data_IF_154213384642
#
_entry.id   IF_154213384642
#
_cell.length_a   1.000
_cell.length_b   1.000
_cell.length_c   1.000
_cell.angle_alpha   90.00
_cell.angle_beta   90.00
_cell.angle_gamma   90.00
#
_symmetry.space_group_name_H-M   'P 1'
#
loop_
_entity.id
_entity.type
_entity.pdbx_description
1 polymer ?
#
# COMPACT_ATOMS: atom_id res chain seq x y z
N UNK A 1 20.30 -17.59 16.46
CA UNK A 1 20.50 -17.50 15.08
C UNK A 1 21.01 -15.80 14.86
N UNK A 2 21.20 -15.56 13.39
CA UNK A 2 21.40 -14.03 13.15
C UNK A 2 20.00 -13.42 13.07
N UNK A 3 19.73 -12.47 13.19
CA UNK A 3 18.39 -11.84 13.21
C UNK A 3 17.67 -10.89 13.34
N UNK A 4 17.24 -10.08 12.08
CA UNK A 4 16.76 -8.58 12.30
C UNK A 4 16.50 -8.35 13.40
N UNK A 5 16.94 -6.54 13.39
CA UNK A 5 16.87 -6.19 14.76
C UNK A 5 16.25 -4.61 14.24
N UNK A 6 15.71 -3.74 15.28
CA UNK A 6 15.12 -2.42 15.18
C UNK A 6 14.29 -2.41 14.09
N UNK A 7 13.07 -3.20 14.23
CA UNK A 7 11.92 -3.45 13.44
C UNK A 7 10.64 -2.53 14.02
N UNK A 8 10.12 -1.80 13.27
CA UNK A 8 8.84 -0.88 13.80
C UNK A 8 7.50 -1.56 13.73
N UNK A 9 6.71 -1.21 14.23
CA UNK A 9 5.04 -2.36 14.18
C UNK A 9 5.04 -2.04 12.28
N UNK A 10 5.06 -1.15 11.83
CA UNK A 10 4.82 -1.08 10.28
C UNK A 10 5.87 -2.27 9.58
N UNK A 11 7.09 -2.44 10.14
CA UNK A 11 8.09 -3.32 9.27
C UNK A 11 7.15 -5.03 9.15
N UNK A 12 6.62 -5.31 11.18
CA UNK A 12 6.32 -6.07 10.57
C UNK A 12 5.15 -6.52 9.58
N UNK A 13 4.08 -5.50 10.03
CA UNK A 13 3.05 -5.58 8.86
C UNK A 13 3.40 -5.74 7.25
N UNK A 14 4.30 -4.90 6.96
CA UNK A 14 4.84 -5.07 5.62
C UNK A 14 5.56 -6.42 5.05
N UNK A 15 6.47 -7.14 6.42
CA UNK A 15 6.53 -8.50 5.52
C UNK A 15 5.90 -9.48 6.13
N UNK A 16 4.82 -9.54 6.77
CA UNK A 16 3.70 -10.34 7.04
C UNK A 16 2.94 -10.41 5.40
N UNK A 17 2.58 -9.12 4.98
CA UNK A 17 1.65 -8.86 3.56
C UNK A 17 2.83 -9.25 2.93
N UNK A 18 4.26 -9.31 2.62
CA UNK A 18 4.68 -9.71 1.58
C UNK A 18 4.69 -11.49 1.38
N UNK A 19 4.41 -12.20 2.56
CA UNK A 19 4.57 -13.42 2.62
C UNK A 19 3.00 -14.20 2.51
N UNK A 20 1.99 -13.49 2.62
CA UNK A 20 0.57 -13.78 2.63
C UNK A 20 0.95 -13.31 0.68
N UNK A 21 1.40 -14.53 -0.22
CA UNK A 21 1.55 -14.95 -2.03
C UNK A 21 -0.19 -14.83 -2.41
N UNK A 22 -0.98 -15.59 -1.65
CA UNK A 22 -2.27 -15.92 -2.14
C UNK A 22 -2.94 -14.57 -2.13
N UNK A 23 -2.83 -13.68 -1.19
CA UNK A 23 -3.34 -12.36 -0.57
C UNK A 23 -4.82 -12.81 0.12
N UNK A 24 -5.02 -13.86 0.67
CA UNK A 24 -6.17 -13.96 1.38
C UNK A 24 -6.21 -13.68 2.65
N UNK A 25 -5.09 -12.56 2.77
CA UNK A 25 -4.87 -12.42 4.92
C UNK A 25 -5.17 -13.20 5.39
N UNK A 26 -4.31 -14.51 5.02
CA UNK A 26 -4.17 -16.05 5.51
C UNK A 26 -2.52 -16.26 5.48
N UNK A 27 -1.68 -16.96 6.47
CA UNK A 27 -0.66 -17.22 5.97
C UNK A 27 -0.78 -19.08 6.78
N UNK A 28 -0.45 -19.64 5.14
CA UNK A 28 -0.40 -20.96 5.11
C UNK A 28 1.04 -21.37 5.51
N UNK A 29 1.19 -23.11 5.43
CA UNK A 29 2.22 -23.48 5.78
C UNK A 29 2.76 -23.45 4.20
N UNK A 30 2.21 -22.98 2.84
CA UNK A 30 3.07 -22.73 1.86
C UNK A 30 3.90 -21.46 1.89
N UNK A 31 3.63 -20.51 2.38
CA UNK A 31 3.54 -19.34 2.24
C UNK A 31 4.46 -18.95 3.31
N UNK A 32 4.77 -19.53 4.40
CA UNK A 32 5.56 -19.29 5.58
C UNK A 32 5.38 -21.05 6.69
N UNK A 33 6.70 -21.55 6.25
CA UNK A 33 7.15 -22.57 7.83
C UNK A 33 6.43 -22.75 8.98
N UNK A 34 5.20 -21.74 9.33
CA UNK A 34 5.23 -22.15 10.61
C UNK A 34 4.62 -23.54 10.62
N UNK A 35 5.07 -24.09 12.79
CA UNK A 35 4.52 -25.22 12.89
C UNK A 35 3.15 -25.35 13.28
N UNK A 36 2.67 -26.53 13.36
CA UNK A 36 0.66 -26.40 13.66
C UNK A 36 0.80 -26.02 15.08
N UNK A 37 1.88 -26.09 16.46
CA UNK A 37 1.78 -25.99 17.35
C UNK A 37 1.92 -24.36 17.77
N UNK A 38 2.64 -23.55 17.13
CA UNK A 38 2.60 -21.71 16.83
C UNK A 38 1.39 -21.28 16.30
N UNK A 39 1.14 -21.87 15.13
CA UNK A 39 -0.11 -21.53 14.23
C UNK A 39 -1.51 -21.42 15.12
N UNK A 40 -2.03 -22.34 16.18
CA UNK A 40 -3.10 -22.13 16.54
C UNK A 40 -2.94 -21.29 17.94
N UNK A 41 -1.24 -20.78 18.04
CA UNK A 41 -1.09 -20.29 19.36
C UNK A 41 -1.15 -18.48 19.04
N UNK A 42 -0.84 -18.58 17.87
CA UNK A 42 -0.72 -17.21 17.01
C UNK A 42 -2.88 -16.87 16.63
N UNK A 43 -3.55 -17.65 16.21
CA UNK A 43 -4.94 -17.50 15.50
C UNK A 43 -5.48 -16.95 15.94
N UNK A 44 -6.66 -16.38 15.47
CA UNK A 44 -7.31 -15.58 16.19
C UNK A 44 -8.40 -17.02 16.60
N UNK A 45 -9.38 -16.37 17.02
CA UNK A 45 -10.81 -16.86 17.67
C UNK A 45 -11.26 -18.47 16.96
N UNK A 46 -10.79 -18.74 15.58
CA UNK A 46 -11.31 -19.23 14.55
C UNK A 46 -10.19 -20.48 14.57
N UNK A 47 -8.74 -20.65 15.41
CA UNK A 47 -7.68 -20.95 14.96
C UNK A 47 -6.95 -21.01 13.74
N UNK A 48 -6.96 -19.67 12.64
CA UNK A 48 -6.56 -18.85 11.70
C UNK A 48 -5.21 -17.78 12.10
N UNK A 49 -4.08 -17.73 11.93
CA UNK A 49 -3.00 -17.31 11.98
C UNK A 49 -3.10 -16.30 10.30
N UNK A 50 -4.29 -15.38 10.51
CA UNK A 50 -3.92 -13.99 9.46
C UNK A 50 -1.92 -12.91 9.75
N UNK A 51 -2.38 -12.26 8.88
CA UNK A 51 -0.98 -11.53 8.33
C UNK A 51 -1.12 -10.05 10.09
N UNK A 52 -2.34 -10.13 10.59
CA UNK A 52 -2.18 -8.99 11.55
C UNK A 52 -1.67 -10.01 12.80
N UNK A 53 -2.47 -11.15 12.91
CA UNK A 53 -2.02 -11.90 13.98
C UNK A 53 -0.71 -12.18 14.08
N UNK A 54 -0.23 -12.98 12.95
CA UNK A 54 1.54 -13.35 12.62
C UNK A 54 2.65 -11.89 13.02
N UNK A 55 2.13 -10.88 12.78
CA UNK A 55 3.04 -9.96 12.95
C UNK A 55 3.20 -8.98 13.73
N UNK A 56 1.65 -9.04 14.95
CA UNK A 56 1.95 -9.24 16.51
C UNK A 56 3.14 -10.13 17.09
N UNK A 57 2.84 -11.05 16.33
CA UNK A 57 3.20 -12.24 17.22
C UNK A 57 4.69 -12.37 16.92
N UNK A 58 5.24 -11.61 15.56
CA UNK A 58 6.91 -11.37 15.36
C UNK A 58 7.17 -10.57 16.24
N UNK A 59 6.46 -9.22 16.38
CA UNK A 59 6.66 -8.22 17.35
C UNK A 59 6.84 -8.48 18.57
N UNK A 60 6.14 -9.44 18.77
CA UNK A 60 6.18 -9.46 20.59
C UNK A 60 6.71 -10.31 20.52
N UNK A 61 7.74 -11.40 19.62
CA UNK A 61 8.74 -12.06 20.13
C UNK A 61 8.48 -13.70 20.88
N UNK A 62 6.98 -14.01 20.04
CA UNK A 62 6.03 -15.05 19.93
C UNK A 62 6.80 -16.55 19.66
N UNK A 63 7.25 -15.51 18.12
CA UNK A 63 7.24 -16.42 17.15
C UNK A 63 8.42 -15.79 16.00
N UNK A 64 9.41 -16.85 15.50
CA UNK A 64 9.99 -16.58 14.62
C UNK A 64 10.29 -16.97 13.46
N UNK A 65 10.51 -16.72 12.38
CA UNK A 65 10.86 -17.28 10.95
C UNK A 65 11.85 -17.67 10.40
N UNK A 66 12.34 -18.87 10.35
CA UNK A 66 13.58 -18.81 9.33
C UNK A 66 13.05 -20.03 7.85
N UNK A 67 13.93 -18.97 7.20
CA UNK A 67 13.58 -19.57 5.49
C UNK A 67 12.41 -19.11 4.94
N UNK A 68 12.40 -18.73 3.81
CA UNK A 68 11.52 -18.37 3.03
C UNK A 68 11.33 -18.58 1.46
N UNK A 69 10.46 -18.97 0.80
CA UNK A 69 10.16 -18.77 -1.17
C UNK A 69 11.43 -17.58 -1.18
N UNK A 70 12.24 -17.60 -2.51
CA UNK A 70 13.07 -16.71 -2.72
C UNK A 70 12.17 -15.07 -3.16
N UNK A 71 10.55 -15.31 -3.90
CA UNK A 71 9.66 -14.55 -4.56
C UNK A 71 9.05 -13.56 -2.84
N UNK A 72 9.18 -14.18 -1.67
CA UNK A 72 9.20 -13.65 -0.19
C UNK A 72 9.69 -12.95 0.42
N UNK A 73 11.16 -13.22 -0.16
CA UNK A 73 12.51 -12.80 0.14
C UNK A 73 12.86 -11.80 -0.43
N UNK A 74 12.46 -11.70 -1.71
CA UNK A 74 12.96 -10.71 -2.54
C UNK A 74 11.87 -9.62 -2.66
N UNK A 75 10.86 -9.93 -2.36
CA UNK A 75 9.91 -8.72 -1.80
C UNK A 75 10.05 -7.89 -0.31
N UNK A 76 10.26 -8.84 0.74
CA UNK A 76 10.84 -8.18 1.84
C UNK A 76 11.98 -7.47 1.66
N UNK A 77 13.09 -7.76 1.21
CA UNK A 77 14.19 -6.94 0.52
C UNK A 77 14.02 -5.69 0.14
N UNK A 78 13.10 -5.74 -1.44
CA UNK A 78 12.67 -4.96 -1.72
C UNK A 78 12.00 -3.42 -0.73
N UNK A 79 10.98 -4.24 -0.09
CA UNK A 79 10.54 -3.62 1.50
C UNK A 79 11.73 -2.49 1.99
N UNK A 80 12.67 -3.22 2.49
CA UNK A 80 13.72 -2.36 3.30
C UNK A 80 14.74 -1.47 2.00
N UNK A 81 14.90 -2.17 0.73
CA UNK A 81 15.65 -1.12 0.49
C UNK A 81 14.92 0.27 0.17
N UNK A 82 13.78 0.24 -0.11
CA UNK A 82 12.71 1.34 -0.23
C UNK A 82 12.33 1.85 1.05
N UNK A 83 12.50 2.08 2.36
CA UNK A 83 12.44 2.23 3.37
C UNK A 83 11.92 3.90 4.10
N UNK A 84 12.55 4.49 3.22
CA UNK A 84 13.73 5.35 3.81
C UNK A 84 13.80 6.25 5.01
N UNK A 85 14.53 6.45 5.84
CA UNK A 85 15.14 7.48 6.55
C UNK A 85 16.20 8.16 5.71
N UNK A 86 16.35 7.90 4.57
CA UNK A 86 17.17 8.66 3.58
C UNK A 86 16.63 9.94 2.83
N UNK A 87 15.75 10.12 2.97
CA UNK A 87 14.99 11.35 2.22
C UNK A 87 15.97 13.01 2.53
N UNK A 88 17.57 12.76 3.58
CA UNK A 88 18.09 14.06 3.65
C UNK A 88 19.52 13.93 2.67
N UNK A 89 19.31 13.03 1.75
CA UNK A 89 20.87 12.73 1.17
C UNK A 89 20.98 13.32 -0.71
N UNK A 90 21.65 13.98 -0.98
CA UNK A 90 21.31 14.87 -2.32
C UNK A 90 21.23 13.86 -3.81
N UNK A 91 20.39 13.97 -4.71
CA UNK A 91 20.32 12.89 -5.47
C UNK A 91 21.52 12.33 -6.39
N UNK A 92 22.42 13.15 -6.55
CA UNK A 92 23.70 12.91 -7.00
C UNK A 92 24.61 11.20 -6.58
N UNK A 93 24.06 10.38 -5.46
CA UNK A 93 24.49 8.97 -4.76
C UNK A 93 24.13 8.24 -5.31
N UNK A 94 22.76 8.17 -6.59
CA UNK A 94 21.99 7.10 -6.66
C UNK A 94 22.75 6.42 -8.04
N UNK A 95 23.33 5.26 -7.06
CA UNK A 95 24.38 4.52 -8.23
C UNK A 95 23.39 3.17 -7.98
N UNK A 96 22.86 2.51 -9.20
CA UNK A 96 22.06 1.71 -9.29
C UNK A 96 21.56 -0.03 -8.44
N UNK A 97 22.04 -0.17 -7.41
CA UNK A 97 21.83 -0.81 -6.90
C UNK A 97 21.47 -0.59 -5.29
N UNK A 98 20.31 -0.54 -5.30
CA UNK A 98 19.21 -0.36 -3.71
C UNK A 98 19.85 -0.70 -2.82
N UNK A 99 20.74 -0.25 -1.91
CA UNK A 99 21.28 -0.54 -0.56
C UNK A 99 20.58 -0.29 0.39
N UNK A 100 20.79 -1.19 1.38
CA UNK A 100 20.18 -1.27 2.56
C UNK A 100 20.78 -0.35 4.08
N UNK A 101 19.88 0.69 4.93
CA UNK A 101 20.73 0.93 5.70
C UNK A 101 21.21 0.64 6.63
N UNK A 102 22.89 1.05 7.24
CA UNK A 102 23.36 0.23 8.46
C UNK A 102 22.79 0.74 9.39
N UNK A 103 21.46 2.41 9.56
CA UNK A 103 20.48 2.53 10.56
C UNK A 103 19.46 1.73 10.71
N UNK A 104 19.35 0.74 9.66
CA UNK A 104 17.96 0.38 9.56
C UNK A 104 18.88 -1.34 10.30
N UNK A 105 19.86 -1.86 10.49
CA UNK A 105 19.87 -2.95 10.44
C UNK A 105 21.23 -2.99 11.57
N UNK A 106 21.30 -3.21 13.01
CA UNK A 106 22.20 -3.35 13.83
C UNK A 106 22.81 -4.86 13.56
N UNK A 107 23.40 -5.05 12.46
CA UNK A 107 24.18 -6.93 12.67
C UNK A 107 24.91 -6.92 13.15
N UNK A 108 24.72 -7.71 14.42
CA UNK A 108 25.93 -8.00 15.51
C UNK A 108 27.25 -8.70 13.81
N UNK A 109 28.49 -8.43 14.38
CA UNK A 109 29.65 -8.94 13.52
C UNK A 109 29.24 -10.30 12.89
N UNK A 110 28.80 -11.42 13.90
CA UNK A 110 28.75 -12.56 12.96
C UNK A 110 27.43 -12.57 12.06
N UNK A 111 26.68 -11.38 12.41
CA UNK A 111 25.43 -11.89 11.41
C UNK A 111 25.90 -10.99 9.68
N UNK A 112 26.58 -9.89 9.93
CA UNK A 112 27.41 -8.95 8.86
C UNK A 112 28.02 -10.04 8.16
N UNK A 113 28.93 -10.91 8.62
CA UNK A 113 30.03 -11.52 7.78
C UNK A 113 29.02 -12.56 6.83
N UNK A 114 28.16 -13.32 7.10
CA UNK A 114 27.30 -14.15 6.45
C UNK A 114 25.96 -13.46 5.79
N UNK A 115 26.05 -12.00 5.88
CA UNK A 115 24.98 -11.47 4.32
C UNK A 115 25.40 -10.89 3.50
N UNK A 116 27.16 -10.23 3.98
CA UNK A 116 27.39 -9.57 3.04
C UNK A 116 28.55 -10.30 2.55
N UNK A 117 27.58 -10.57 1.26
CA UNK A 117 28.75 -12.09 0.10
C UNK A 117 30.29 -11.58 -0.31
N UNK A 118 30.30 -10.42 -0.22
CA UNK A 118 31.51 -9.68 -1.02
C UNK A 118 32.57 -8.88 -0.48
N UNK A 119 31.94 -8.90 1.09
CA UNK A 119 33.22 -8.13 2.67
C UNK A 119 33.18 -6.70 2.12
N UNK A 120 32.29 -6.45 1.22
CA UNK A 120 32.17 -4.71 1.34
C UNK A 120 31.64 -3.70 2.14
N UNK A 121 31.42 -4.28 3.26
CA UNK A 121 30.92 -3.92 4.43
C UNK A 121 29.27 -3.58 4.27
N UNK A 122 28.67 -3.93 3.72
CA UNK A 122 27.52 -3.45 2.89
C UNK A 122 26.70 -4.39 2.67
N UNK A 123 25.38 -4.48 2.36
CA UNK A 123 24.16 -5.37 2.16
C UNK A 123 23.13 -4.90 1.42
N UNK A 124 23.26 -5.47 0.29
CA UNK A 124 22.40 -5.30 -0.98
C UNK A 124 21.04 -6.25 -0.61
N UNK A 125 20.27 -5.44 -1.59
CA UNK A 125 18.64 -5.89 -1.53
C UNK A 125 18.66 -7.78 -1.84
N UNK A 126 19.72 -8.04 -2.74
CA UNK A 126 20.16 -9.49 -3.44
C UNK A 126 20.67 -10.02 -2.02
N UNK A 127 21.57 -9.92 -1.76
CA UNK A 127 22.00 -10.56 -0.18
C UNK A 127 21.38 -10.66 0.98
N UNK A 128 20.43 -9.82 1.46
CA UNK A 128 19.25 -9.66 2.10
C UNK A 128 18.24 -10.73 1.71
N UNK A 129 17.67 -10.56 0.51
CA UNK A 129 16.99 -12.15 -0.08
C UNK A 129 17.55 -13.60 -0.04
N UNK A 130 18.70 -13.42 -0.58
CA UNK A 130 19.69 -14.49 -0.20
C UNK A 130 19.19 -15.30 1.35
N UNK A 131 19.96 -14.61 1.89
CA UNK A 131 19.89 -14.54 3.07
C UNK A 131 18.40 -14.90 4.08
N UNK A 132 17.34 -14.15 3.69
CA UNK A 132 16.18 -14.28 3.82
C UNK A 132 15.74 -15.98 3.36
N UNK A 133 16.29 -16.24 2.47
CA UNK A 133 15.44 -17.26 1.90
C UNK A 133 16.59 -19.07 1.72
N UNK A 134 17.40 -18.69 2.49
CA UNK A 134 18.44 -19.51 2.56
C UNK A 134 18.39 -19.76 4.32
N UNK A 135 17.60 -19.33 5.20
CA UNK A 135 17.17 -19.21 6.59
C UNK A 135 18.68 -19.12 7.09
N UNK A 136 19.69 -18.60 6.79
CA UNK A 136 20.95 -17.77 7.43
C UNK A 136 20.65 -16.17 8.23
N UNK A 137 19.40 -16.19 8.05
CA UNK A 137 18.66 -14.68 8.41
C UNK A 137 17.36 -15.27 8.90
N UNK A 138 17.29 -14.69 10.56
CA UNK A 138 15.85 -14.76 10.73
C UNK A 138 14.83 -13.53 11.24
N UNK A 139 13.61 -13.87 11.28
CA UNK A 139 12.99 -12.49 11.52
C UNK A 139 11.79 -13.09 12.92
N UNK A 140 12.03 -12.20 13.72
CA UNK A 140 11.07 -12.15 15.80
C UNK A 140 12.39 -12.45 16.45
N UNK A 141 11.62 -13.16 17.27
CA UNK A 141 12.40 -13.67 18.35
C UNK A 141 11.34 -15.39 18.65
N UNK A 142 12.29 -16.37 19.38
CA UNK A 142 11.13 -17.31 19.65
C UNK A 142 11.97 -17.37 21.43
N UNK A 143 10.92 -16.53 22.05
CA UNK A 143 10.63 -16.65 23.48
C UNK A 143 9.53 -17.58 24.08
N UNK A 144 10.08 -18.64 24.77
CA UNK A 144 8.95 -19.03 25.52
C UNK A 144 7.36 -18.31 26.05
N UNK A 145 6.26 -18.35 25.31
CA UNK A 145 5.17 -17.51 25.48
C UNK A 145 4.84 -18.44 26.97
N UNK A 146 5.38 -17.21 28.21
CA UNK A 146 4.38 -17.78 29.72
C UNK A 146 3.33 -17.63 29.71
N UNK A 147 2.22 -17.38 28.64
CA UNK A 147 1.01 -17.74 29.20
C UNK A 147 0.57 -18.54 27.41
N UNK A 148 -0.12 -19.32 27.84
CA UNK A 148 -1.12 -19.92 26.59
C UNK A 148 -2.64 -18.99 26.75
N UNK A 149 -2.72 -18.27 25.92
CA UNK A 149 -3.95 -17.56 25.82
C UNK A 149 -5.60 -18.21 25.86
N UNK A 150 -5.01 -19.26 24.90
CA UNK A 150 -6.15 -20.38 24.41
C UNK A 150 -5.91 -22.00 25.53
N UNK A 151 -6.38 -21.96 26.78
CA UNK A 151 -6.23 -23.32 27.77
C UNK A 151 -7.48 -24.41 27.61
N UNK A 152 -7.33 -24.81 25.83
CA UNK A 152 -8.18 -25.67 25.64
C UNK A 152 -8.12 -25.70 23.83
N UNK A 153 -7.65 -25.94 23.20
CA UNK A 153 -7.79 -26.32 21.73
C UNK A 153 -8.61 -27.84 21.42
N UNK A 154 -9.74 -27.45 20.86
CA UNK A 154 -10.44 -28.34 20.19
C UNK A 154 -9.90 -29.21 19.09
N UNK A 155 -9.83 -31.42 20.34
CA UNK A 155 -8.94 -32.09 20.04
C UNK A 155 -8.73 -32.40 18.43
N UNK A 156 -8.73 -32.73 17.63
CA UNK A 156 -8.31 -34.10 17.14
C UNK A 156 -8.45 -33.97 15.41
N UNK A 157 -8.72 -32.84 14.40
CA UNK A 157 -8.85 -33.05 13.19
C UNK A 157 -8.30 -31.96 12.26
N UNK A 158 -7.30 -32.63 11.62
CA UNK A 158 -6.95 -31.47 10.58
C UNK A 158 -7.69 -31.09 9.66
N UNK A 159 -7.76 -29.70 9.69
CA UNK A 159 -8.91 -29.24 8.69
C UNK A 159 -8.13 -28.77 7.37
N UNK A 160 -7.58 -29.30 7.14
CA UNK A 160 -6.80 -29.18 5.70
C UNK A 160 -6.82 -30.80 4.66
N UNK A 161 -7.07 -31.72 5.44
CA UNK A 161 -7.56 -33.09 4.54
C UNK A 161 -8.84 -33.06 4.91
N UNK A 162 -9.89 -33.30 5.66
CA UNK A 162 -10.83 -34.02 6.26
C UNK A 162 -11.78 -33.03 6.35
N UNK A 163 -12.47 -32.08 4.95
CA UNK A 163 -13.74 -31.57 5.03
C UNK A 163 -14.90 -31.80 5.39
N UNK A 164 -15.42 -30.84 6.87
CA UNK A 164 -16.65 -31.40 7.41
C UNK A 164 -17.84 -31.87 6.54
N UNK A 165 -18.78 -33.47 7.03
CA UNK A 165 -19.26 -33.92 5.74
C UNK A 165 -20.65 -33.55 6.06
N UNK A 166 -20.98 -32.66 7.14
CA UNK A 166 -22.04 -31.73 7.43
C UNK A 166 -22.46 -30.45 6.58
N UNK A 167 -21.58 -30.26 5.44
CA UNK A 167 -21.72 -29.30 4.80
C UNK A 167 -21.48 -27.50 5.10
N UNK A 168 -20.88 -27.58 6.60
CA UNK A 168 -20.67 -26.04 7.09
C UNK A 168 -19.09 -26.61 7.32
N UNK A 169 -18.73 -25.63 5.83
CA UNK A 169 -17.01 -25.37 5.81
C UNK A 169 -16.91 -24.32 6.68
N UNK A 170 -16.32 -24.64 7.85
CA UNK A 170 -15.47 -23.37 9.06
C UNK A 170 -15.00 -22.32 8.16
N UNK A 171 -14.84 -22.83 7.36
CA UNK A 171 -13.95 -21.56 6.26
C UNK A 171 -15.03 -20.57 5.42
N UNK A 172 -16.28 -21.12 5.19
CA UNK A 172 -17.36 -20.28 4.64
C UNK A 172 -18.42 -18.90 5.04
N UNK A 173 -17.83 -18.85 6.39
CA UNK A 173 -18.84 -17.68 6.94
C UNK A 173 -18.10 -17.27 8.47
N UNK A 174 -17.09 -16.61 8.62
CA UNK A 174 -17.05 -15.99 9.68
C UNK A 174 -17.57 -14.48 9.54
N UNK A 175 -18.95 -14.31 10.42
CA UNK A 175 -19.69 -12.90 9.93
C UNK A 175 -19.01 -11.63 10.56
N UNK A 176 -17.98 -11.38 9.54
CA UNK A 176 -17.65 -9.32 9.21
C UNK A 176 -17.57 -9.53 8.14
N UNK A 177 -17.62 -8.47 7.10
CA UNK A 177 -17.90 -8.27 5.91
C UNK A 177 -17.01 -8.78 4.51
N UNK A 178 -17.59 -9.42 3.96
CA UNK A 178 -17.68 -10.16 2.70
C UNK A 178 -16.14 -9.56 2.02
N UNK A 179 -14.99 -10.20 1.99
CA UNK A 179 -14.03 -9.72 1.14
C UNK A 179 -14.49 -9.23 -0.12
N UNK A 180 -14.88 -7.93 -0.39
CA UNK A 180 -15.22 -7.75 -2.04
C UNK A 180 -14.11 -8.78 -2.78
N UNK A 181 -15.16 -9.12 -3.46
CA UNK A 181 -14.28 -9.78 -4.71
C UNK A 181 -13.19 -8.93 -5.43
N UNK A 182 -12.13 -9.45 -5.39
CA UNK A 182 -11.22 -8.78 -6.10
C UNK A 182 -11.32 -8.84 -7.42
N UNK A 183 -12.09 -7.88 -8.76
CA UNK A 183 -12.49 -8.18 -9.96
C UNK A 183 -11.34 -8.93 -10.72
N UNK A 184 -10.07 -9.74 -10.44
CA UNK A 184 -9.45 -9.91 -11.22
C UNK A 184 -8.41 -8.63 -11.91
N UNK A 185 -9.21 -7.44 -11.95
CA UNK A 185 -8.36 -6.21 -12.62
C UNK A 185 -6.91 -6.45 -12.01
N UNK A 186 -6.50 -6.33 -11.16
CA UNK A 186 -5.13 -6.56 -10.99
C UNK A 186 -4.32 -7.02 -11.71
N UNK A 187 -4.50 -8.37 -12.26
CA UNK A 187 -3.42 -9.10 -13.19
C UNK A 187 -3.32 -8.08 -14.59
N UNK A 188 -4.59 -7.59 -14.90
CA UNK A 188 -5.02 -6.92 -16.05
C UNK A 188 -4.22 -5.40 -16.00
N UNK A 189 -3.91 -4.64 -14.80
CA UNK A 189 -3.14 -3.64 -14.13
C UNK A 189 -1.71 -4.20 -14.42
N UNK A 190 -1.00 -5.43 -14.07
CA UNK A 190 0.27 -5.63 -13.84
C UNK A 190 0.60 -5.84 -15.10
N UNK A 191 -0.41 -6.43 -16.21
CA UNK A 191 -0.02 -7.30 -17.44
C UNK A 191 -0.04 -5.82 -18.45
N UNK A 192 -0.21 -4.44 -18.51
CA UNK A 192 0.32 -3.02 -18.71
C UNK A 192 1.49 -3.03 -18.99
N UNK A 193 2.46 -2.99 -17.38
CA UNK A 193 4.35 -3.08 -17.45
C UNK A 193 4.43 -3.86 -19.24
N UNK A 194 4.15 -4.72 -19.55
CA UNK A 194 4.72 -5.67 -20.24
C UNK A 194 3.87 -5.40 -21.84
N UNK A 195 2.86 -4.59 -21.80
CA UNK A 195 2.33 -4.26 -23.30
C UNK A 195 3.55 -3.05 -24.14
N UNK A 196 3.55 -3.59 -25.42
CA UNK A 196 4.23 -2.61 -26.04
C UNK A 196 3.57 -1.29 -26.64
N UNK A 197 2.40 -1.00 -26.78
CA UNK A 197 1.50 -0.05 -27.37
C UNK A 197 0.78 0.72 -26.38
N UNK A 198 0.87 1.65 -26.57
CA UNK A 198 0.51 2.93 -25.47
C UNK A 198 -0.69 3.23 -25.60
N UNK A 199 -0.96 2.68 -26.95
CA UNK A 199 -2.82 2.40 -27.21
C UNK A 199 -3.50 1.30 -26.30
N UNK A 200 -2.69 0.17 -26.41
CA UNK A 200 -2.99 -0.97 -25.66
C UNK A 200 -2.96 -0.90 -24.08
N UNK A 201 -1.82 -0.25 -23.52
CA UNK A 201 -1.95 0.31 -22.14
C UNK A 201 -3.26 1.09 -22.27
N UNK A 202 -3.79 1.96 -22.71
CA UNK A 202 -4.34 3.18 -22.77
C UNK A 202 -6.19 2.42 -22.71
N UNK A 203 -6.34 1.46 -23.60
CA UNK A 203 -7.60 1.34 -23.88
C UNK A 203 -7.92 0.04 -22.73
N UNK A 204 -7.08 -0.56 -22.11
CA UNK A 204 -7.12 -2.01 -20.82
C UNK A 204 -7.36 -0.80 -19.79
N UNK A 205 -6.65 -0.35 -19.63
CA UNK A 205 -6.52 0.63 -18.07
C UNK A 205 -8.11 1.33 -18.27
N UNK A 206 -8.65 2.26 -19.41
CA UNK A 206 -9.96 2.49 -19.36
C UNK A 206 -11.30 1.74 -19.45
N UNK A 207 -10.82 0.96 -20.16
CA UNK A 207 -11.96 -0.03 -19.78
C UNK A 207 -12.26 -0.94 -18.13
N UNK A 208 -11.10 -0.92 -17.79
CA UNK A 208 -10.95 -1.24 -16.36
C UNK A 208 -11.17 -0.17 -15.23
N UNK A 209 -11.18 1.09 -15.44
CA UNK A 209 -11.71 2.55 -15.02
C UNK A 209 -13.58 2.80 -14.75
N UNK A 210 -13.88 2.04 -15.87
CA UNK A 210 -15.26 1.83 -15.90
C UNK A 210 -16.17 0.77 -15.25
N UNK A 211 -15.18 -0.33 -14.91
CA UNK A 211 -15.99 -1.05 -13.88
C UNK A 211 -16.11 -0.78 -12.31
N UNK A 212 -17.37 -0.56 -12.38
CA UNK A 212 -18.04 -0.60 -10.70
C UNK A 212 -17.44 -1.74 -9.47
N UNK A 213 -16.89 -2.64 -10.05
CA UNK A 213 -16.72 -3.74 -9.46
C UNK A 213 -15.18 -4.54 -8.73
N UNK A 214 -14.39 -2.70 -9.19
CA UNK A 214 -13.11 -2.83 -9.01
C UNK A 214 -13.28 -2.20 -7.10
N UNK A 215 -11.90 -3.86 -6.39
CA UNK A 215 -11.60 -3.15 -4.87
C UNK A 215 -11.32 -2.13 -4.75
N UNK A 216 -11.17 -1.38 -3.58
CA UNK A 216 -10.16 -0.31 -3.15
C UNK A 216 -9.17 -0.45 -3.06
N UNK A 217 -8.26 -1.19 -3.04
CA UNK A 217 -6.84 -1.34 -4.26
C UNK A 217 -6.82 -1.56 -5.35
N UNK A 218 -7.61 -2.41 -6.17
CA UNK A 218 -7.80 -1.72 -7.78
C UNK A 218 -7.80 -0.78 -8.28
N UNK A 219 -8.85 0.46 -7.55
CA UNK A 219 -9.05 1.48 -8.07
C UNK A 219 -7.27 2.21 -7.93
N UNK A 220 -6.82 2.30 -6.69
CA UNK A 220 -5.60 2.31 -6.77
C UNK A 220 -4.50 2.43 -7.26
N UNK A 221 -4.21 0.96 -7.55
CA UNK A 221 -3.74 0.35 -8.60
C UNK A 221 -3.51 0.94 -9.95
N UNK A 222 -5.00 1.18 -10.69
CA UNK A 222 -5.46 1.62 -11.90
C UNK A 222 -4.57 2.95 -11.79
N UNK A 223 -5.35 4.07 -10.71
CA UNK A 223 -4.50 5.16 -11.00
C UNK A 223 -2.90 5.20 -11.06
N UNK A 224 -2.17 4.85 -10.51
CA UNK A 224 -0.86 4.58 -10.38
C UNK A 224 -0.29 3.83 -11.66
N UNK A 225 -1.08 2.83 -12.15
CA UNK A 225 -0.23 2.05 -13.56
C UNK A 225 -0.79 3.32 -14.43
N UNK A 226 -1.83 4.02 -14.55
CA UNK A 226 -2.24 5.15 -15.71
C UNK A 226 -0.78 5.76 -15.77
N UNK A 227 -0.55 6.93 -14.68
CA UNK A 227 0.23 7.72 -14.77
C UNK A 227 1.67 7.30 -15.25
N UNK A 228 2.36 5.98 -14.55
CA UNK A 228 3.51 5.27 -14.61
C UNK A 228 3.33 4.32 -16.01
N UNK A 229 2.24 4.32 -17.08
CA UNK A 229 2.63 3.16 -18.18
C UNK A 229 2.05 4.07 -19.07
N UNK A 230 1.28 4.88 -18.75
CA UNK A 230 0.68 5.51 -20.08
C UNK A 230 1.35 6.92 -20.38
N UNK A 231 1.94 7.50 -21.91
CA UNK A 231 2.74 8.66 -21.92
C UNK A 231 2.03 9.47 -22.01
N UNK A 232 0.72 9.65 -22.92
CA UNK A 232 -0.20 10.83 -23.44
C UNK A 232 -0.69 11.26 -22.55
N UNK A 233 -0.93 12.40 -21.89
CA UNK A 233 -1.80 13.11 -20.60
C UNK A 233 -2.89 13.05 -21.34
N UNK A 234 -3.47 13.47 -22.76
CA UNK A 234 -4.49 13.11 -22.66
C UNK A 234 -5.26 12.07 -22.57
N UNK A 235 -4.44 10.84 -22.85
CA UNK A 235 -5.37 9.28 -22.64
C UNK A 235 -5.01 8.98 -20.86
N UNK A 236 -4.10 9.71 -20.15
CA UNK A 236 -4.24 9.33 -18.60
C UNK A 236 -5.49 10.40 -18.40
N UNK A 237 -5.83 11.54 -18.94
CA UNK A 237 -6.72 12.41 -18.50
C UNK A 237 -8.07 11.72 -19.01
N UNK A 238 -8.18 10.64 -20.12
CA UNK A 238 -9.08 10.03 -19.96
C UNK A 238 -9.89 8.46 -19.31
N UNK A 239 -8.38 8.48 -18.74
CA UNK A 239 -8.96 7.07 -17.71
C UNK A 239 -9.20 7.28 -16.56
N UNK A 240 -7.97 8.49 -16.16
CA UNK A 240 -8.45 8.86 -14.85
C UNK A 240 -9.85 10.00 -14.43
N UNK A 241 -10.46 10.52 -15.81
CA UNK A 241 -11.59 11.21 -15.73
C UNK A 241 -13.00 10.28 -15.83
N UNK A 242 -12.43 8.65 -16.43
CA UNK A 242 -13.55 7.86 -16.16
C UNK A 242 -13.85 7.16 -14.88
N UNK A 243 -12.58 6.97 -13.81
CA UNK A 243 -12.17 6.63 -12.76
C UNK A 243 -13.01 7.88 -11.45
N UNK A 244 -12.99 9.14 -11.93
CA UNK A 244 -13.14 10.03 -11.23
C UNK A 244 -15.02 10.10 -11.12
N UNK A 245 -15.42 9.53 -12.33
CA UNK A 245 -17.10 9.61 -12.60
C UNK A 245 -17.52 8.56 -12.17
N UNK A 246 -16.98 7.08 -11.95
CA UNK A 246 -16.94 6.26 -11.31
C UNK A 246 -17.29 6.23 -10.17
N UNK A 247 -19.03 5.96 -10.13
CA UNK A 247 -19.92 5.82 -8.41
C UNK A 247 -19.01 4.80 -7.27
N UNK A 248 -18.80 3.96 -7.24
CA UNK A 248 -18.08 2.70 -7.02
C UNK A 248 -16.72 3.35 -6.68
N UNK A 249 -16.40 4.41 -6.85
CA UNK A 249 -14.38 5.32 -6.49
C UNK A 249 -14.74 4.89 -4.64
N UNK A 250 -14.20 4.96 -4.43
CA UNK A 250 -13.99 4.54 -2.82
C UNK A 250 -12.55 5.44 -2.35
N UNK A 251 -12.47 5.82 -0.81
CA UNK A 251 -12.05 6.52 -0.55
C UNK A 251 -10.20 6.47 -0.66
N UNK A 252 -10.07 5.22 -0.53
CA UNK A 252 -8.83 4.75 -0.67
C UNK A 252 -8.38 5.54 -2.24
N UNK A 253 -8.89 4.92 -3.25
CA UNK A 253 -9.49 5.20 -4.80
C UNK A 253 -9.25 6.67 -4.56
N UNK A 254 -10.13 7.42 -3.94
CA UNK A 254 -10.19 8.74 -4.61
C UNK A 254 -8.88 9.56 -3.85
N UNK A 255 -8.03 9.33 -2.79
CA UNK A 255 -7.14 9.72 -2.25
C UNK A 255 -5.88 9.42 -3.51
N UNK A 256 -5.66 8.26 -3.90
CA UNK A 256 -5.02 7.81 -4.75
C UNK A 256 -4.87 8.76 -6.26
N UNK A 257 -6.53 8.62 -7.07
CA UNK A 257 -6.73 9.18 -7.90
C UNK A 257 -6.20 10.94 -7.78
N UNK A 258 -6.67 11.61 -6.61
CA UNK A 258 -6.32 12.93 -6.52
C UNK A 258 -5.15 13.23 -6.31
N UNK A 259 -3.72 12.39 -6.02
CA UNK A 259 -2.27 12.42 -6.47
C UNK A 259 -1.55 11.66 -7.79
N UNK A 260 -2.55 11.21 -8.38
CA UNK A 260 -2.32 10.52 -9.69
C UNK A 260 -2.74 11.66 -10.63
N UNK A 261 -3.92 12.34 -10.16
CA UNK A 261 -4.04 13.96 -11.10
C UNK A 261 -2.62 14.75 -11.06
N UNK A 262 -2.56 14.99 -9.32
CA UNK A 262 -1.04 16.00 -9.28
C UNK A 262 0.05 16.21 -10.24
N UNK A 263 0.29 14.40 -11.01
CA UNK A 263 1.55 13.91 -11.31
C UNK A 263 1.36 14.12 -13.00
N UNK A 264 0.44 15.18 -13.58
CA UNK A 264 -0.06 15.36 -14.89
C UNK A 264 0.81 16.64 -15.19
N UNK A 265 0.86 16.65 -16.32
CA UNK A 265 1.74 18.19 -16.45
C UNK A 265 0.76 18.90 -17.19
N UNK A 266 -0.31 18.85 -17.51
CA UNK A 266 -1.18 20.15 -18.34
C UNK A 266 -2.11 20.43 -16.39
N UNK A 267 -1.76 21.56 -16.51
CA UNK A 267 -3.21 22.17 -15.74
C UNK A 267 -4.25 21.94 -15.62
N UNK A 268 -5.06 22.42 -16.84
CA UNK A 268 -6.09 22.33 -17.82
C UNK A 268 -6.63 20.85 -17.08
N UNK A 269 -5.96 20.06 -17.73
CA UNK A 269 -6.27 18.59 -17.11
C UNK A 269 -6.26 18.12 -15.95
N UNK A 270 -5.52 18.79 -14.88
CA UNK A 270 -5.78 18.58 -13.71
C UNK A 270 -6.98 19.31 -13.42
N UNK A 271 -6.95 20.54 -13.66
CA UNK A 271 -8.31 21.05 -12.61
C UNK A 271 -9.33 20.11 -13.56
N UNK A 272 -9.46 20.14 -14.56
CA UNK A 272 -10.84 19.39 -14.98
C UNK A 272 -10.99 18.45 -14.01
N UNK A 273 -10.07 17.11 -13.96
CA UNK A 273 -10.00 16.13 -13.41
C UNK A 273 -10.05 16.35 -11.67
N UNK A 274 -9.63 16.93 -11.31
CA UNK A 274 -10.11 17.18 -10.06
C UNK A 274 -11.43 18.14 -9.71
N UNK A 275 -11.76 18.93 -10.38
CA UNK A 275 -13.13 19.23 -10.34
C UNK A 275 -13.92 18.17 -10.45
N UNK A 276 -14.18 17.34 -12.04
CA UNK A 276 -14.46 16.12 -11.66
C UNK A 276 -14.78 15.34 -10.34
N UNK A 277 -13.72 15.01 -9.87
CA UNK A 277 -13.60 14.06 -8.54
C UNK A 277 -14.56 14.75 -7.46
N UNK A 278 -14.08 15.79 -7.11
CA UNK A 278 -14.94 16.77 -6.30
C UNK A 278 -16.51 16.94 -6.51
N UNK A 279 -16.56 17.00 -7.63
CA UNK A 279 -18.58 17.36 -8.08
C UNK A 279 -18.75 15.94 -8.09
N UNK A 280 -18.16 14.68 -8.45
CA UNK A 280 -19.08 13.56 -8.36
C UNK A 280 -19.42 12.80 -6.93
N UNK A 281 -18.57 12.84 -6.19
CA UNK A 281 -18.47 12.10 -4.68
C UNK A 281 -17.89 13.21 -3.99
N UNK A 282 -18.85 12.28 -2.63
CA UNK A 282 -19.18 13.27 -1.76
C UNK A 282 -17.36 12.37 -0.80
N UNK A 283 -16.12 13.15 -0.76
CA UNK A 283 -14.57 12.81 -0.38
C UNK A 283 -14.69 12.87 1.29
N UNK A 284 -14.17 11.86 1.69
CA UNK A 284 -13.12 11.81 3.19
C UNK A 284 -12.74 12.74 3.54
N UNK A 285 -12.16 12.85 4.40
CA UNK A 285 -10.90 13.63 4.73
C UNK A 285 -10.03 13.70 3.97
N UNK A 286 -9.47 12.62 4.27
CA UNK A 286 -7.77 12.61 3.05
C UNK A 286 -7.81 12.43 1.70
N UNK A 287 -8.72 12.28 1.14
CA UNK A 287 -9.19 12.53 -0.26
C UNK A 287 -9.62 13.98 -0.64
N UNK A 288 -10.29 15.14 0.46
CA UNK A 288 -10.38 15.88 0.68
C UNK A 288 -9.21 16.92 0.85
N UNK A 289 -7.98 16.64 1.83
CA UNK A 289 -7.03 16.62 1.93
C UNK A 289 -6.23 16.17 0.44
N UNK A 290 -5.62 15.40 -0.01
CA UNK A 290 -5.16 15.11 -1.05
C UNK A 290 -5.81 15.89 -2.01
N UNK A 291 -7.12 15.90 -2.28
CA UNK A 291 -7.48 17.19 -3.13
C UNK A 291 -6.73 18.83 -3.33
N UNK A 292 -7.02 19.01 -2.13
CA UNK A 292 -6.47 20.45 -1.57
C UNK A 292 -5.04 20.59 -2.27
N UNK A 293 -4.30 19.67 -1.54
CA UNK A 293 -3.13 19.67 -1.91
C UNK A 293 -2.88 19.89 -3.58
N UNK A 294 -3.53 18.62 -4.36
CA UNK A 294 -3.50 18.79 -5.94
C UNK A 294 -3.67 20.15 -6.25
N UNK A 295 -5.11 20.88 -6.21
CA UNK A 295 -5.20 22.19 -6.77
C UNK A 295 -4.36 23.29 -6.20
N UNK A 296 -3.33 23.24 -5.41
CA UNK A 296 -2.32 23.88 -4.75
C UNK A 296 -1.29 23.74 -5.81
N UNK A 297 -1.24 22.65 -6.35
CA UNK A 297 -0.01 22.66 -7.49
C UNK A 297 -0.15 22.89 -9.18
N UNK A 298 -1.90 23.60 -9.10
CA UNK A 298 -2.26 24.46 -10.40
C UNK A 298 -1.64 25.64 -10.52
N UNK A 299 -0.69 26.24 -11.61
CA UNK A 299 0.24 27.28 -12.04
C UNK A 299 -0.75 28.42 -12.22
N UNK A 300 -1.59 28.41 -12.50
CA UNK A 300 -2.42 29.32 -12.83
C UNK A 300 -3.83 29.87 -12.14
N UNK A 301 -3.57 30.95 -11.40
CA UNK A 301 -4.16 32.29 -10.08
C UNK A 301 -5.56 31.22 -10.10
N UNK A 302 -6.13 31.99 -11.82
CA UNK A 302 -7.82 31.46 -12.05
C UNK A 302 -8.17 30.06 -11.73
N UNK A 303 -7.50 28.93 -12.41
CA UNK A 303 -8.02 27.58 -12.24
C UNK A 303 -7.51 27.11 -10.75
N UNK A 304 -6.31 27.33 -10.39
CA UNK A 304 -6.86 27.42 -8.83
C UNK A 304 -7.76 27.85 -7.78
N UNK A 305 -8.25 29.39 -8.06
CA UNK A 305 -9.11 29.68 -7.74
C UNK A 305 -10.47 29.29 -7.94
N UNK A 306 -10.82 28.74 -9.01
CA UNK A 306 -12.21 28.37 -9.44
C UNK A 306 -12.22 26.52 -9.35
N UNK A 307 -11.28 25.98 -8.91
CA UNK A 307 -11.14 24.34 -8.32
C UNK A 307 -11.48 24.55 -6.93
N UNK A 308 -10.76 25.76 -6.27
CA UNK A 308 -11.04 26.08 -4.59
C UNK A 308 -12.82 26.03 -3.87
N UNK A 309 -13.02 27.24 -5.10
CA UNK A 309 -14.47 27.40 -4.78
C UNK A 309 -15.41 26.24 -5.23
N UNK A 310 -14.70 25.51 -5.93
CA UNK A 310 -15.57 24.24 -6.83
C UNK A 310 -15.60 23.14 -5.27
N UNK A 311 -14.62 23.32 -4.89
CA UNK A 311 -14.44 22.17 -3.19
C UNK A 311 -15.02 22.93 -2.70
N UNK A 312 -14.94 23.85 -2.13
CA UNK A 312 -15.53 24.37 -0.79
C UNK A 312 -17.54 24.74 -1.16
N UNK A 313 -17.50 24.52 -2.36
CA UNK A 313 -19.06 24.36 -2.34
C UNK A 313 -20.07 23.18 -2.71
N UNK A 314 -18.85 22.57 -2.62
CA UNK A 314 -18.84 20.90 -2.82
C UNK A 314 -19.00 19.54 -1.90
N UNK A 315 -18.71 20.48 -1.32
CA UNK A 315 -17.81 19.32 0.01
C UNK A 315 -18.23 20.32 1.20
N UNK A 316 -18.63 18.78 2.00
CA UNK A 316 -18.13 19.60 3.81
C UNK A 316 -17.01 19.64 4.39
N UNK A 317 -16.59 20.57 4.15
CA UNK A 317 -14.31 20.54 4.76
C UNK A 317 -14.59 21.07 6.62
N UNK A 318 -14.12 20.05 7.09
CA UNK A 318 -13.84 19.86 8.54
C UNK A 318 -13.08 20.97 8.64
N UNK A 319 -12.91 21.69 10.20
CA UNK A 319 -12.26 22.26 10.77
C UNK A 319 -10.54 22.75 10.34
N UNK A 320 -9.84 21.31 9.82
CA UNK A 320 -8.20 20.60 9.60
C UNK A 320 -8.10 21.20 7.96
N UNK A 321 -9.35 20.62 7.14
CA UNK A 321 -9.29 20.66 6.01
C UNK A 321 -9.70 22.33 5.53
N UNK A 322 -10.11 22.92 6.19
CA UNK A 322 -10.62 24.20 6.28
C UNK A 322 -9.20 24.97 6.19
N UNK A 323 -8.18 24.83 7.69
CA UNK A 323 -6.99 25.13 8.00
C UNK A 323 -5.98 25.12 6.68
N UNK A 324 -6.08 23.68 6.42
CA UNK A 324 -5.46 23.41 5.28
C UNK A 324 -5.26 24.37 3.85
N UNK A 325 -6.82 24.19 3.88
CA UNK A 325 -6.88 25.16 2.37
C UNK A 325 -6.71 26.26 2.25
N UNK A 326 -7.26 27.20 3.49
CA UNK A 326 -6.55 28.82 4.02
C UNK A 326 -5.11 28.93 3.59
N UNK A 327 -4.34 28.08 4.42
CA UNK A 327 -3.02 27.63 4.29
C UNK A 327 -2.41 27.78 2.68
N UNK A 328 -2.69 26.43 1.96
CA UNK A 328 -2.39 26.31 0.72
C UNK A 328 -2.91 27.66 -0.01
N UNK A 329 -4.03 28.51 -0.21
CA UNK A 329 -4.39 29.39 -0.58
C UNK A 329 -3.82 30.43 -0.59
N UNK A 330 -3.27 30.63 0.55
CA UNK A 330 -2.10 31.90 0.97
C UNK A 330 -0.73 31.81 0.56
N UNK A 331 -0.27 30.61 0.26
CA UNK A 331 0.68 30.46 -0.34
C UNK A 331 1.03 30.53 -1.57
N UNK A 332 -0.37 29.79 -2.56
CA UNK A 332 -0.15 29.43 -3.76
C UNK A 332 -0.47 30.57 -4.80
N UNK A 333 -1.54 31.09 -3.99
CA UNK A 333 -2.38 32.16 -5.10
C UNK A 333 -1.93 33.78 -4.82
N UNK A 334 -1.45 34.04 -5.43
CA UNK A 334 -0.72 35.76 -5.92
C UNK A 334 -1.68 36.65 -6.16
N UNK A 335 -2.77 36.24 -6.20
CA UNK A 335 -4.03 37.78 -6.56
C UNK A 335 -4.54 37.65 -5.33
N UNK A 336 -4.53 38.68 -4.53
CA UNK A 336 -5.17 39.50 -3.65
C UNK A 336 -6.88 39.08 -3.20
N UNK A 337 -7.43 39.48 -4.94
CA UNK A 337 -8.71 39.28 -4.96
C UNK A 337 -9.04 37.63 -4.77
N UNK A 338 -8.63 37.08 -5.58
CA UNK A 338 -8.75 35.31 -5.52
C UNK A 338 -8.49 34.54 -4.28
N UNK A 339 -7.62 35.47 -3.38
CA UNK A 339 -7.56 34.89 -2.17
C UNK A 339 -8.92 35.57 -1.37
N UNK A 340 -9.40 36.46 -1.29
CA UNK A 340 -10.39 37.02 -0.39
C UNK A 340 -11.85 36.53 -0.81
N UNK A 341 -12.27 36.49 -2.34
CA UNK A 341 -13.13 35.15 -2.84
C UNK A 341 -13.03 34.11 -2.14
N UNK A 342 -12.15 33.24 -1.69
CA UNK A 342 -11.90 31.87 -1.70
C UNK A 342 -11.83 32.03 0.10
N UNK A 343 -11.78 32.86 0.77
CA UNK A 343 -11.45 33.17 2.04
C UNK A 343 -12.89 33.04 2.52
N UNK A 344 -13.92 34.57 1.67
CA UNK A 344 -15.09 34.70 1.97
C UNK A 344 -15.98 33.98 1.75
N UNK A 345 -15.68 32.53 0.88
CA UNK A 345 -16.54 31.24 1.22
C UNK A 345 -16.14 30.07 1.48
N UNK A 346 -14.96 29.93 2.51
CA UNK A 346 -14.51 29.37 3.21
C UNK A 346 -15.02 29.15 4.58
N UNK A 347 -15.49 30.59 5.36
CA UNK A 347 -15.93 31.20 6.30
C UNK A 347 -16.78 31.65 6.39
#
# INVERSE_FOLDING_TARGET
MPRLTNLRTEDYMAMTRAMDTNRNNRIDNNEVQINWNTHQRIGNSNGVAGTRELATALQNGDVFITGMSTETADKIAEYFSKRPDNFDRPVAEWISDAWISKEDFEFSPEVRSRVDSNNDNRVSRKELAVALASGALTIGQGRQVSNDPFQNPAQGRDPFRDPNPNGRDPFQNPGYDRPVPDSGAYIQIDMVKNMRSDYERSETLGKLARKTDLSPREQAMLADATVKYVSSDYSKGEILGALAANRSLSEEGAVRLAKSIRELSSDYTKGELINKLVNNHQLGFRAQESSIITIGTLSSDFTQAESFKNLIRSQDLDLQNKQLLAETVQKTISSSYSRQEIMNLLF
#
